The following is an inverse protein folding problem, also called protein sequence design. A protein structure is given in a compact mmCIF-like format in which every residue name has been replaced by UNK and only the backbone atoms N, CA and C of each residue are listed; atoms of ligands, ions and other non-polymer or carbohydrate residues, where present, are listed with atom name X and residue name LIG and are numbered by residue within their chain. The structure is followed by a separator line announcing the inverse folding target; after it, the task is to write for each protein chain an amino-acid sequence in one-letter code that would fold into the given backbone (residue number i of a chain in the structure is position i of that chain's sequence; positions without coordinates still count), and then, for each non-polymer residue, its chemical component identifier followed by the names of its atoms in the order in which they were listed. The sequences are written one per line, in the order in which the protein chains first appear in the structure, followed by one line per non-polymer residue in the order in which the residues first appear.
data_IF_815174323764
#
_entry.id   IF_815174323764
#
_cell.length_a   1.000
_cell.length_b   1.000
_cell.length_c   1.000
_cell.angle_alpha   90.00
_cell.angle_beta   90.00
_cell.angle_gamma   90.00
#
_symmetry.space_group_name_H-M   'P 1'
#
loop_
_entity.id
_entity.type
_entity.pdbx_description
1 polymer ?
#
# COMPACT_ATOMS: atom_id res chain seq x y z
N UNK A 1 7.83 7.27 5.25
CA UNK A 1 8.11 7.40 3.74
C UNK A 1 9.69 7.15 3.48
N UNK A 2 10.30 6.16 2.99
CA UNK A 2 11.97 6.35 2.27
C UNK A 2 11.73 7.47 0.98
N UNK A 3 12.94 8.19 1.72
CA UNK A 3 13.52 9.23 0.49
C UNK A 3 15.36 9.15 0.83
N UNK A 4 15.99 9.02 -0.12
CA UNK A 4 17.10 9.08 0.19
C UNK A 4 18.00 10.82 0.37
N UNK A 5 17.48 10.93 1.83
CA UNK A 5 17.85 12.57 2.02
C UNK A 5 19.04 12.42 3.18
N UNK A 6 19.70 11.33 3.39
CA UNK A 6 20.67 11.25 4.22
C UNK A 6 22.04 11.43 4.20
N UNK A 7 23.38 12.04 5.03
CA UNK A 7 24.18 11.61 4.66
C UNK A 7 24.56 10.28 4.01
N UNK A 8 25.37 10.27 2.82
CA UNK A 8 26.07 9.24 2.65
C UNK A 8 24.89 8.51 1.95
N UNK A 9 24.07 8.72 1.48
CA UNK A 9 22.55 7.96 0.72
C UNK A 9 22.44 8.57 -0.46
N UNK A 10 21.78 7.50 -1.44
CA UNK A 10 21.58 8.23 -2.89
C UNK A 10 20.62 7.50 -3.42
N UNK A 11 19.53 8.20 -4.53
CA UNK A 11 18.70 7.46 -5.43
C UNK A 11 19.24 5.71 -5.81
N UNK A 12 20.76 5.61 -6.10
CA UNK A 12 21.08 4.84 -6.68
C UNK A 12 20.95 3.38 -5.55
N UNK A 13 21.76 3.95 -4.35
CA UNK A 13 21.48 2.80 -3.43
C UNK A 13 19.80 2.59 -3.03
N UNK A 14 18.97 3.50 -2.68
CA UNK A 14 17.51 3.16 -2.74
C UNK A 14 17.41 2.11 -3.82
N UNK A 15 17.69 2.98 -5.29
CA UNK A 15 17.39 1.58 -6.13
C UNK A 15 17.64 0.35 -6.01
N UNK A 16 18.90 0.11 -5.64
CA UNK A 16 19.61 -1.44 -5.58
C UNK A 16 18.77 -2.08 -4.01
N UNK A 17 18.19 -1.73 -2.99
CA UNK A 17 17.85 -2.10 -2.12
C UNK A 17 16.62 -2.34 -2.53
N UNK A 18 15.76 -1.89 -3.50
CA UNK A 18 14.24 -2.02 -3.71
C UNK A 18 14.37 -2.90 -4.63
N UNK A 19 15.39 -3.09 -5.25
CA UNK A 19 15.26 -4.08 -6.37
C UNK A 19 15.82 -5.21 -5.95
N UNK A 20 16.31 -5.38 -4.83
CA UNK A 20 16.53 -6.47 -4.20
C UNK A 20 15.37 -6.98 -3.51
N UNK A 21 14.90 -6.69 -2.55
CA UNK A 21 13.35 -6.08 -2.05
C UNK A 21 12.88 -7.10 -3.05
N UNK A 22 12.57 -6.81 -4.40
CA UNK A 22 11.71 -6.91 -5.48
C UNK A 22 11.94 -8.22 -5.73
N UNK A 23 12.81 -8.46 -5.24
CA UNK A 23 14.10 -10.05 -6.39
C UNK A 23 14.10 -9.91 -7.73
N UNK A 24 14.19 -8.85 -8.01
CA UNK A 24 15.01 -8.27 -9.36
C UNK A 24 13.75 -8.02 -10.56
N UNK A 25 12.39 -8.07 -9.91
CA UNK A 25 10.91 -8.74 -10.22
C UNK A 25 10.06 -7.13 -10.72
N UNK A 26 10.87 -6.51 -10.27
CA UNK A 26 10.66 -4.90 -10.44
C UNK A 26 10.42 -4.62 -11.81
N UNK A 27 9.78 -3.41 -12.30
CA UNK A 27 9.96 -2.79 -13.13
C UNK A 27 10.71 -1.69 -13.20
N UNK A 28 12.29 -2.10 -13.83
CA UNK A 28 13.26 -0.74 -13.68
C UNK A 28 12.88 0.87 -13.74
N UNK A 29 12.25 0.63 -14.95
CA UNK A 29 11.85 2.18 -15.31
C UNK A 29 10.55 2.75 -13.87
N UNK A 30 9.96 1.97 -13.74
CA UNK A 30 9.09 2.41 -12.64
C UNK A 30 9.82 2.59 -11.54
N UNK A 31 10.67 1.16 -10.85
CA UNK A 31 11.45 2.01 -9.56
C UNK A 31 12.76 2.67 -10.06
N UNK A 32 12.89 3.06 -11.17
CA UNK A 32 13.95 4.57 -10.92
C UNK A 32 12.86 5.80 -11.07
N UNK A 33 11.92 5.78 -11.95
CA UNK A 33 11.25 7.33 -11.31
C UNK A 33 10.90 7.29 -9.79
N UNK A 34 10.61 5.92 -9.28
CA UNK A 34 10.03 6.19 -7.51
C UNK A 34 11.17 6.84 -7.06
N UNK A 35 12.00 6.07 -7.18
CA UNK A 35 13.66 6.59 -6.13
C UNK A 35 14.40 7.71 -6.67
N UNK A 36 13.54 8.05 -7.52
CA UNK A 36 14.60 9.71 -7.95
C UNK A 36 13.55 10.90 -7.69
N UNK A 37 12.37 10.25 -7.59
CA UNK A 37 11.42 11.35 -7.50
C UNK A 37 11.29 11.32 -5.57
N UNK A 38 11.95 10.66 -4.84
CA UNK A 38 11.40 10.70 -3.72
C UNK A 38 11.92 12.02 -2.89
N UNK A 39 13.47 12.01 -2.87
CA UNK A 39 13.63 13.43 -2.15
C UNK A 39 12.96 14.08 -2.38
N UNK A 40 12.37 14.57 -3.77
CA UNK A 40 11.73 15.88 -4.16
C UNK A 40 10.10 15.76 -3.44
N UNK A 41 9.65 14.30 -3.49
CA UNK A 41 8.39 14.45 -2.70
C UNK A 41 8.17 14.45 -1.52
N UNK A 42 9.32 14.15 -0.66
CA UNK A 42 9.86 14.64 1.03
C UNK A 42 9.53 16.04 0.84
N UNK A 43 10.56 17.03 0.17
CA UNK A 43 10.52 18.27 0.70
C UNK A 43 9.48 19.13 0.24
N UNK A 44 8.55 18.75 -1.05
CA UNK A 44 6.97 18.56 -1.14
C UNK A 44 6.04 18.56 -0.18
N UNK A 45 6.02 17.55 0.56
CA UNK A 45 4.84 17.16 1.29
C UNK A 45 5.71 18.52 2.61
N UNK A 46 7.04 18.71 3.27
CA UNK A 46 7.25 19.42 3.91
C UNK A 46 6.82 20.57 3.93
N UNK A 47 7.15 21.29 2.63
CA UNK A 47 6.36 22.73 1.92
C UNK A 47 5.05 22.64 1.99
N UNK A 48 4.38 21.69 2.27
CA UNK A 48 2.81 21.56 2.19
C UNK A 48 2.61 21.32 4.18
N UNK A 49 3.65 21.39 4.42
CA UNK A 49 2.74 21.29 6.33
C UNK A 49 3.59 19.79 7.01
N UNK A 50 4.11 19.11 6.06
CA UNK A 50 4.07 17.32 7.09
C UNK A 50 5.09 17.44 7.58
N UNK A 51 5.34 17.55 9.10
CA UNK A 51 5.81 17.53 10.35
C UNK A 51 6.62 16.64 10.39
N UNK A 52 8.16 15.93 9.82
CA UNK A 52 9.11 15.13 9.57
C UNK A 52 9.36 15.40 11.28
N UNK A 53 10.09 14.01 11.49
CA UNK A 53 11.01 13.96 12.98
C UNK A 53 12.31 14.90 12.76
N UNK A 54 12.91 14.91 13.40
CA UNK A 54 13.83 16.10 13.67
C UNK A 54 14.89 15.56 14.76
N UNK A 55 16.12 15.35 14.30
CA UNK A 55 16.96 15.54 15.80
C UNK A 55 17.22 16.87 16.68
N UNK A 56 17.92 16.88 17.67
CA UNK A 56 17.76 17.72 18.49
C UNK A 56 19.15 18.80 17.75
N UNK A 57 19.62 18.50 16.94
CA UNK A 57 19.93 19.52 15.88
C UNK A 57 19.31 20.04 14.42
N UNK A 58 18.05 19.83 14.64
CA UNK A 58 17.27 20.20 13.46
C UNK A 58 17.14 18.84 12.46
N UNK A 59 18.11 18.25 12.30
CA UNK A 59 18.28 17.70 10.81
C UNK A 59 17.28 16.32 10.89
N UNK A 60 16.60 15.56 9.99
CA UNK A 60 16.03 14.50 9.53
C UNK A 60 16.04 13.25 10.31
N UNK A 61 15.30 12.88 11.42
CA UNK A 61 15.42 11.52 11.92
C UNK A 61 15.41 10.56 11.16
N UNK A 62 15.86 9.93 10.78
CA UNK A 62 16.10 8.43 9.88
C UNK A 62 15.97 7.45 10.46
N UNK A 63 15.38 6.38 9.89
CA UNK A 63 15.30 4.94 10.60
C UNK A 63 15.49 4.35 9.77
N UNK A 64 16.01 2.88 9.81
CA UNK A 64 16.49 1.94 9.08
C UNK A 64 15.15 1.59 8.75
N UNK A 65 15.02 0.92 7.67
CA UNK A 65 13.44 -0.62 7.24
C UNK A 65 14.40 -2.14 7.53
N UNK A 66 13.36 -3.10 7.54
CA UNK A 66 13.95 -4.30 6.75
C UNK A 66 14.62 -4.30 5.51
N UNK A 67 15.80 -5.07 5.33
CA UNK A 67 16.15 -5.30 3.66
C UNK A 67 16.86 -3.80 3.72
N UNK A 68 17.04 -2.70 4.05
CA UNK A 68 17.49 -1.26 3.54
C UNK A 68 18.93 -1.25 3.89
N UNK A 69 20.11 -0.84 3.61
CA UNK A 69 21.33 -0.87 3.58
C UNK A 69 22.02 0.91 4.06
N UNK A 70 20.77 1.84 3.88
CA UNK A 70 20.99 3.13 4.83
C UNK A 70 19.90 3.20 5.50
N UNK A 71 19.66 4.07 6.46
CA UNK A 71 18.71 4.64 7.10
C UNK A 71 18.32 5.98 6.24
N UNK A 72 17.09 5.86 5.61
CA UNK A 72 15.94 6.52 4.33
C UNK A 72 14.47 6.44 5.01
N UNK A 73 13.95 6.03 6.44
CA UNK A 73 12.78 6.10 5.88
C UNK A 73 12.57 7.61 6.90
N UNK A 74 12.11 8.29 6.51
CA UNK A 74 10.89 9.20 7.43
C UNK A 74 9.40 9.35 7.67
N UNK A 75 9.61 10.03 8.66
CA UNK A 75 8.63 9.07 10.06
C UNK A 75 8.01 10.40 10.81
N UNK A 76 6.58 10.79 10.93
CA UNK A 76 5.79 11.26 11.98
C UNK A 76 5.80 10.53 13.08
N UNK A 77 6.23 10.02 14.08
CA UNK A 77 6.47 8.82 15.07
C UNK A 77 5.97 8.45 14.47
N UNK A 78 4.65 7.14 14.48
CA UNK A 78 4.09 5.47 14.30
C UNK A 78 2.87 6.03 13.26
N UNK A 79 2.74 7.54 13.08
CA UNK A 79 1.27 7.72 12.36
C UNK A 79 1.58 8.43 11.16
N UNK A 80 2.57 8.26 10.41
CA UNK A 80 3.24 9.29 9.05
C UNK A 80 1.99 9.40 7.96
N UNK A 81 1.55 8.39 7.84
CA UNK A 81 0.41 8.22 6.86
C UNK A 81 -0.63 8.75 6.82
N UNK A 82 -1.02 9.37 8.75
CA UNK A 82 -1.92 10.04 8.94
C UNK A 82 -1.43 11.65 8.66
N UNK A 83 -0.79 11.60 9.16
CA UNK A 83 0.20 13.24 8.55
C UNK A 83 0.16 13.54 7.25
N UNK A 84 0.23 12.64 6.64
CA UNK A 84 0.30 12.96 5.04
C UNK A 84 -0.80 12.68 4.82
N UNK A 85 -1.76 12.27 5.52
CA UNK A 85 -3.18 12.52 4.67
C UNK A 85 -4.24 13.66 5.63
N UNK A 86 -3.47 14.13 6.49
CA UNK A 86 -3.95 14.94 6.67
C UNK A 86 -3.95 16.50 6.15
N UNK A 87 -2.64 16.56 5.80
CA UNK A 87 -2.24 17.60 5.07
C UNK A 87 -2.62 17.68 3.56
N UNK A 88 -2.48 16.41 2.84
CA UNK A 88 -3.20 16.38 1.67
C UNK A 88 -4.56 16.81 1.40
N UNK A 89 -5.59 16.33 2.74
CA UNK A 89 -7.08 16.53 2.28
C UNK A 89 -7.15 18.34 2.57
N UNK A 90 -6.51 18.79 3.37
CA UNK A 90 -6.41 20.71 3.28
C UNK A 90 -6.23 21.22 2.37
N UNK A 91 -5.62 20.46 1.58
CA UNK A 91 -4.94 21.07 0.06
C UNK A 91 -5.93 21.03 -1.04
N UNK A 92 -6.70 19.67 -0.69
CA UNK A 92 -7.65 20.00 -1.47
C UNK A 92 -8.68 20.33 -0.89
N UNK A 93 -9.10 20.76 0.16
CA UNK A 93 -10.30 22.00 0.15
C UNK A 93 -9.64 22.97 0.02
N UNK A 94 -8.46 23.37 0.04
CA UNK A 94 -7.94 24.76 -0.19
C UNK A 94 -8.31 24.83 -1.56
N UNK A 95 -8.13 23.79 -2.31
CA UNK A 95 -7.48 24.12 -3.87
C UNK A 95 -8.92 24.06 -4.32
N UNK A 96 -10.74 23.57 -3.65
CA UNK A 96 -11.73 23.60 -4.07
C UNK A 96 -12.37 22.86 -4.71
N UNK A 97 -11.44 21.19 -4.94
CA UNK A 97 -11.79 20.34 -5.67
C UNK A 97 -12.83 19.73 -5.62
N UNK A 98 -14.05 19.49 -6.10
CA UNK A 98 -15.34 18.97 -6.31
C UNK A 98 -15.03 17.60 -5.83
N UNK A 99 -15.75 17.38 -4.85
CA UNK A 99 -15.48 15.93 -4.34
C UNK A 99 -17.07 15.12 -4.35
N UNK A 100 -17.29 13.36 -4.81
CA UNK A 100 -18.44 12.65 -4.26
C UNK A 100 -18.64 11.84 -3.57
N UNK A 101 -18.47 12.16 -2.37
CA UNK A 101 -18.06 11.01 -1.45
C UNK A 101 -19.45 9.96 -2.06
N UNK A 102 -19.07 8.71 -1.45
CA UNK A 102 -20.41 7.61 -1.42
C UNK A 102 -20.51 7.57 -2.95
N UNK A 103 -20.09 7.70 -3.49
CA UNK A 103 -20.29 7.50 -5.58
C UNK A 103 -19.01 6.39 -6.10
N UNK A 104 -19.28 5.15 -5.22
CA UNK A 104 -17.98 4.19 -6.44
C UNK A 104 -18.93 3.95 -7.87
N UNK A 105 -17.37 3.71 -8.07
CA UNK A 105 -17.00 3.84 -9.44
C UNK A 105 -17.60 2.26 -10.40
N UNK A 106 -18.62 2.36 -10.80
CA UNK A 106 -19.40 0.28 -11.29
C UNK A 106 -18.77 0.17 -12.23
N UNK A 107 -18.21 1.16 -13.00
CA UNK A 107 -17.49 1.06 -14.59
C UNK A 107 -17.17 2.41 -15.38
N UNK A 108 -16.15 1.85 -16.01
CA UNK A 108 -15.11 3.01 -16.98
C UNK A 108 -15.96 3.69 -18.63
N UNK A 109 -16.22 4.41 -18.50
CA UNK A 109 -17.05 4.75 -19.55
C UNK A 109 -15.73 4.93 -20.74
N UNK A 110 -16.20 4.24 -22.23
CA UNK A 110 -14.66 4.04 -23.37
C UNK A 110 -15.51 4.46 -24.65
N UNK A 111 -14.94 5.01 -25.26
CA UNK A 111 -15.02 5.65 -26.71
C UNK A 111 -13.80 5.47 -27.56
N UNK A 112 -14.24 5.07 -28.53
CA UNK A 112 -13.37 5.14 -29.81
C UNK A 112 -11.93 4.65 -29.22
N UNK A 113 -11.88 3.63 -28.41
CA UNK A 113 -10.54 2.78 -27.92
C UNK A 113 -9.68 4.02 -26.50
N UNK A 114 -10.45 4.65 -26.29
CA UNK A 114 -10.34 5.45 -24.60
C UNK A 114 -10.70 5.83 -23.72
N UNK A 115 -10.25 6.00 -23.06
CA UNK A 115 -11.35 6.21 -21.41
C UNK A 115 -11.65 7.38 -21.65
N UNK A 116 -13.19 7.47 -21.01
CA UNK A 116 -13.78 8.98 -21.13
C UNK A 116 -14.43 9.42 -20.27
N UNK A 117 -14.22 8.48 -19.45
CA UNK A 117 -14.84 9.28 -17.99
C UNK A 117 -15.53 7.82 -16.93
N UNK A 118 -16.66 7.78 -16.32
CA UNK A 118 -16.96 6.84 -15.25
C UNK A 118 -18.58 7.00 -15.14
N UNK A 119 -19.17 5.42 -14.86
CA UNK A 119 -20.36 5.28 -14.34
C UNK A 119 -19.86 4.89 -12.51
N UNK A 120 -20.89 5.80 -11.76
CA UNK A 120 -21.12 6.24 -10.87
C UNK A 120 -22.12 5.77 -9.76
N UNK A 121 -22.22 4.87 -9.33
CA UNK A 121 -23.71 4.71 -7.83
C UNK A 121 -23.70 5.22 -7.09
N UNK A 122 -24.94 6.39 -6.76
CA UNK A 122 -24.68 7.05 -5.66
C UNK A 122 -25.12 6.11 -4.85
N UNK A 123 -24.81 5.51 -3.20
CA UNK A 123 -25.16 4.95 -2.73
C UNK A 123 -26.57 4.91 -1.77
N UNK A 124 -26.56 6.43 -1.38
CA UNK A 124 -27.95 6.79 -0.87
C UNK A 124 -29.06 6.56 -1.37
N UNK A 125 -29.19 6.49 -3.04
CA UNK A 125 -30.45 6.81 -3.45
C UNK A 125 -30.44 5.40 -5.08
N UNK A 126 -28.86 5.08 -4.83
CA UNK A 126 -29.52 3.57 -5.67
C UNK A 126 -29.40 4.03 -7.35
N UNK A 127 -29.12 6.01 -7.78
CA UNK A 127 -28.68 6.12 -9.00
C UNK A 127 -27.65 6.14 -9.55
N UNK A 128 -27.55 5.72 -10.69
CA UNK A 128 -26.07 5.72 -11.38
C UNK A 128 -26.40 7.19 -11.77
N UNK A 129 -24.97 7.47 -11.78
CA UNK A 129 -24.37 8.76 -11.99
C UNK A 129 -23.57 8.92 -13.14
N UNK A 130 -23.26 9.49 -14.43
CA UNK A 130 -22.71 9.27 -15.46
C UNK A 130 -21.71 10.77 -15.06
N UNK A 131 -20.00 10.39 -15.40
CA UNK A 131 -19.41 11.41 -14.95
C UNK A 131 -18.48 11.26 -16.65
N UNK A 132 -18.58 12.19 -16.95
CA UNK A 132 -17.65 12.75 -18.34
C UNK A 132 -16.44 13.16 -18.30
N UNK A 133 -15.06 12.70 -18.40
CA UNK A 133 -13.74 13.18 -18.21
C UNK A 133 -12.90 13.23 -19.30
N UNK A 134 -11.70 14.03 -19.61
CA UNK A 134 -11.06 14.04 -20.57
C UNK A 134 -9.61 12.94 -20.06
N UNK A 135 -9.79 12.59 -18.83
CA UNK A 135 -8.30 11.45 -18.01
C UNK A 135 -9.10 11.34 -17.18
N UNK A 136 -9.03 10.28 -16.48
CA UNK A 136 -9.44 9.36 -15.50
C UNK A 136 -8.05 9.02 -15.27
N UNK A 137 -8.05 8.98 -13.27
CA UNK A 137 -7.11 8.44 -12.66
C UNK A 137 -7.18 7.59 -11.59
N UNK A 138 -7.29 6.18 -11.61
CA UNK A 138 -7.48 5.36 -10.33
C UNK A 138 -6.34 5.08 -9.47
N UNK A 139 -6.38 5.61 -8.34
CA UNK A 139 -6.27 5.92 -6.92
C UNK A 139 -6.81 4.96 -6.21
N UNK A 140 -7.55 3.52 -6.41
CA UNK A 140 -8.67 3.11 -5.28
C UNK A 140 -8.07 2.41 -4.20
N UNK A 141 -6.84 1.98 -3.73
CA UNK A 141 -5.70 0.88 -3.44
C UNK A 141 -5.79 -0.58 -4.07
N UNK A 142 -5.65 -1.22 -3.28
CA UNK A 142 -5.46 -2.42 -3.15
C UNK A 142 -6.59 -3.38 -2.84
N UNK A 143 -6.31 -4.81 -2.71
CA UNK A 143 -7.42 -5.98 -2.81
C UNK A 143 -7.38 -6.62 -1.85
N UNK A 144 -6.95 -6.26 -0.27
CA UNK A 144 -6.18 -6.58 0.57
C UNK A 144 -7.49 -7.17 1.51
N UNK A 145 -8.48 -6.71 1.37
CA UNK A 145 -10.24 -7.16 1.87
C UNK A 145 -10.84 -8.11 1.55
N UNK A 146 -10.19 -9.09 0.60
CA UNK A 146 -10.73 -10.14 -0.40
C UNK A 146 -10.38 -11.34 0.67
N UNK A 147 -9.30 -11.77 1.94
CA UNK A 147 -8.87 -12.25 2.69
C UNK A 147 -8.18 -13.03 1.62
N UNK A 148 -7.48 -13.20 1.26
CA UNK A 148 -6.71 -14.24 0.17
C UNK A 148 -5.83 -14.99 1.24
N UNK A 149 -6.35 -16.47 1.01
CA UNK A 149 -6.03 -17.51 1.45
C UNK A 149 -6.45 -17.49 3.00
N UNK A 150 -7.80 -17.14 3.57
CA UNK A 150 -8.11 -16.95 4.44
C UNK A 150 -7.75 -16.14 6.20
N UNK A 151 -6.25 -15.23 6.09
CA UNK A 151 -5.82 -14.66 6.44
C UNK A 151 -6.35 -13.27 6.76
N UNK A 152 -6.21 -12.76 8.18
CA UNK A 152 -6.77 -11.46 8.75
C UNK A 152 -5.89 -9.87 8.04
N UNK A 153 -6.46 -9.69 7.96
CA UNK A 153 -5.88 -8.21 6.78
C UNK A 153 -5.63 -7.24 7.86
N UNK A 154 -5.13 -5.98 7.52
CA UNK A 154 -4.41 -4.89 8.13
C UNK A 154 -5.53 -4.10 7.20
N UNK A 155 -6.26 -4.09 6.15
CA UNK A 155 -6.57 -3.30 5.11
C UNK A 155 -7.88 -2.63 5.67
N UNK A 156 -8.11 -1.16 5.08
CA UNK A 156 -9.78 -0.52 5.53
C UNK A 156 -10.59 -1.43 4.34
N UNK A 157 -11.63 -1.62 5.06
CA UNK A 157 -13.08 -1.84 4.28
C UNK A 157 -12.90 -1.81 3.05
N UNK A 158 -12.60 -0.81 2.48
CA UNK A 158 -12.72 -0.37 0.91
C UNK A 158 -11.41 -1.11 0.29
N UNK A 159 -10.46 -1.84 0.52
CA UNK A 159 -9.63 -2.42 -0.09
C UNK A 159 -10.16 -3.42 -0.92
N UNK A 160 -11.07 -3.45 -1.60
CA UNK A 160 -11.91 -4.50 -2.27
C UNK A 160 -11.33 -4.85 -3.85
N UNK A 161 -10.69 -3.84 -4.42
CA UNK A 161 -10.15 -4.21 -5.65
C UNK A 161 -10.47 -4.00 -7.06
N UNK A 162 -11.70 -2.99 -6.40
CA UNK A 162 -12.45 -2.43 -7.49
C UNK A 162 -11.73 -2.02 -8.93
N UNK A 163 -10.56 -0.60 -8.76
CA UNK A 163 -10.24 -0.13 -9.96
C UNK A 163 -8.93 -1.42 -10.80
N UNK A 164 -9.01 -2.27 -9.84
CA UNK A 164 -8.43 -3.93 -10.90
C UNK A 164 -9.13 -4.46 -11.84
N UNK A 165 -10.60 -4.25 -11.16
CA UNK A 165 -11.52 -4.86 -12.19
C UNK A 165 -11.54 -3.97 -13.23
N UNK A 166 -11.95 -2.81 -13.03
CA UNK A 166 -12.46 -1.62 -13.60
C UNK A 166 -11.53 -1.43 -14.91
N UNK A 167 -10.47 -1.74 -14.69
CA UNK A 167 -9.15 -1.78 -15.61
C UNK A 167 -8.99 -2.43 -16.48
N UNK A 168 -9.09 -3.93 -16.23
CA UNK A 168 -9.37 -5.24 -16.55
C UNK A 168 -10.05 -5.34 -17.05
N UNK A 169 -11.32 -5.07 -17.27
CA UNK A 169 -12.62 -5.14 -18.44
C UNK A 169 -12.19 -3.87 -19.09
N UNK A 170 -11.66 -2.72 -19.24
CA UNK A 170 -11.46 -2.12 -19.90
C UNK A 170 -10.51 -2.40 -21.10
N UNK A 171 -9.75 -3.37 -20.38
CA UNK A 171 -8.58 -4.17 -21.71
C UNK A 171 -7.22 -3.64 -21.15
N UNK A 172 -7.12 -2.84 -19.46
CA UNK A 172 -5.81 -2.58 -19.53
C UNK A 172 -4.88 -3.76 -18.86
N UNK A 173 -3.58 -4.25 -19.10
CA UNK A 173 -2.57 -5.53 -18.71
C UNK A 173 -2.85 -5.33 -16.93
N UNK A 174 -3.22 -6.27 -16.21
CA UNK A 174 -2.31 -6.43 -14.97
C UNK A 174 -1.14 -7.09 -14.68
N UNK A 175 -0.34 -6.39 -14.14
CA UNK A 175 1.09 -7.24 -13.79
C UNK A 175 1.06 -8.09 -12.36
N UNK A 176 2.20 -9.07 -12.08
CA UNK A 176 2.13 -10.07 -10.65
C UNK A 176 0.67 -10.08 -9.76
N UNK A 177 -0.52 -10.03 -10.65
CA UNK A 177 -1.89 -9.71 -9.54
C UNK A 177 -1.71 -11.16 -8.53
N UNK A 178 -1.07 -12.18 -8.73
CA UNK A 178 -1.50 -12.94 -7.67
C UNK A 178 -0.26 -12.58 -6.50
N UNK A 179 0.66 -11.05 -6.60
CA UNK A 179 1.79 -11.13 -5.31
C UNK A 179 1.05 -10.04 -4.74
N UNK A 180 0.99 -10.80 -3.20
CA UNK A 180 0.62 -9.67 -1.97
C UNK A 180 1.45 -10.54 -1.29
N UNK A 181 1.79 -8.99 -0.26
CA UNK A 181 2.41 -9.58 0.79
C UNK A 181 1.71 -9.36 2.04
N UNK A 182 2.35 -10.24 2.78
CA UNK A 182 1.72 -10.51 4.61
C UNK A 182 2.71 -10.02 5.04
N UNK A 183 2.70 -9.14 5.97
CA UNK A 183 3.26 -7.98 7.39
C UNK A 183 3.05 -8.96 8.49
N UNK A 184 4.36 -9.14 9.00
CA UNK A 184 5.11 -10.38 10.03
C UNK A 184 4.18 -10.02 11.09
N UNK A 185 4.04 -8.81 11.25
CA UNK A 185 3.14 -8.84 13.15
C UNK A 185 2.25 -8.24 13.06
N UNK A 186 1.59 -8.97 12.54
CA UNK A 186 -0.22 -8.43 13.06
C UNK A 186 -0.65 -9.49 14.26
N UNK A 187 -1.09 -8.24 14.66
CA UNK A 187 -1.92 -9.25 16.15
C UNK A 187 -2.53 -9.43 15.91
N UNK A 188 -2.67 -11.50 16.36
CA UNK A 188 -3.26 -12.69 16.32
C UNK A 188 -4.36 -12.94 17.34
N UNK A 189 -3.87 -12.30 19.00
CA UNK A 189 -4.77 -12.43 19.55
C UNK A 189 -4.46 -10.93 20.69
N UNK A 190 -5.59 -10.41 20.99
CA UNK A 190 -6.98 -10.74 21.42
C UNK A 190 -7.38 -10.30 20.00
N UNK A 191 -8.68 -11.43 19.44
CA UNK A 191 -9.33 -11.47 18.44
C UNK A 191 -9.73 -10.77 17.73
N UNK A 192 -10.27 -9.43 18.77
CA UNK A 192 -10.88 -7.81 18.58
C UNK A 192 -10.09 -6.95 17.72
N UNK A 193 -8.61 -7.44 17.91
CA UNK A 193 -7.40 -6.99 16.93
C UNK A 193 -7.39 -7.63 15.82
N UNK A 194 -6.99 -8.83 15.68
CA UNK A 194 -6.76 -9.38 14.76
C UNK A 194 -6.52 -8.62 13.31
N UNK A 195 -5.36 -9.09 13.03
CA UNK A 195 -4.87 -8.46 11.66
C UNK A 195 -4.23 -6.57 11.92
N UNK A 196 -4.71 -6.08 12.98
CA UNK A 196 -4.24 -5.24 13.74
C UNK A 196 -2.68 -4.53 13.52
N UNK A 197 -2.34 -3.59 12.66
CA UNK A 197 -0.64 -3.48 12.77
C UNK A 197 0.19 -3.28 13.39
N UNK A 198 1.01 -4.05 14.23
CA UNK A 198 2.35 -3.39 14.55
C UNK A 198 3.27 -3.29 13.70
N UNK A 199 3.58 -1.80 13.53
CA UNK A 199 4.86 -1.43 12.98
C UNK A 199 5.56 -1.66 12.57
N UNK A 200 6.72 -2.23 11.40
CA UNK A 200 7.70 -2.51 11.39
C UNK A 200 8.76 -1.98 12.50
N UNK A 201 8.63 -0.35 12.26
CA UNK A 201 9.82 0.22 13.08
C UNK A 201 9.76 -0.32 14.61
N UNK A 202 8.90 -0.90 15.40
CA UNK A 202 8.92 -1.45 16.63
C UNK A 202 10.11 -2.98 16.45
N UNK A 203 9.79 -3.70 15.21
CA UNK A 203 11.07 -4.55 15.15
C UNK A 203 12.43 -3.63 15.37
N UNK A 204 12.41 -3.18 13.77
CA UNK A 204 13.69 -2.40 14.04
C UNK A 204 14.22 -1.44 15.02
N UNK A 205 13.24 -0.71 16.45
CA UNK A 205 13.69 -0.87 17.29
C UNK A 205 14.16 -1.69 18.26
N UNK A 206 14.24 -2.99 17.82
CA UNK A 206 14.83 -3.95 18.80
C UNK A 206 13.53 -4.83 19.28
N UNK A 207 12.61 -5.05 19.12
CA UNK A 207 11.28 -6.14 19.34
C UNK A 207 11.91 -7.23 18.60
N UNK A 208 11.64 -8.19 18.99
CA UNK A 208 12.28 -9.75 19.16
C UNK A 208 10.94 -10.81 18.72
N UNK A 209 11.13 -11.57 17.53
CA UNK A 209 9.85 -12.87 17.41
C UNK A 209 10.54 -14.14 18.51
N UNK A 210 9.45 -14.47 19.10
CA UNK A 210 9.87 -15.70 19.98
C UNK A 210 8.49 -16.82 19.46
N UNK A 211 9.12 -18.26 19.51
CA UNK A 211 8.70 -18.99 19.25
C UNK A 211 7.64 -19.51 20.60
N UNK A 212 6.82 -20.61 20.62
CA UNK A 212 5.79 -21.19 22.02
C UNK A 212 7.25 -21.95 22.97
N UNK A 213 8.27 -22.10 22.80
CA UNK A 213 9.12 -22.33 23.93
C UNK A 213 10.12 -21.22 24.58
N UNK A 214 9.98 -20.25 23.30
CA UNK A 214 10.54 -18.78 23.87
C UNK A 214 11.87 -18.39 23.07
N UNK A 215 11.91 -19.21 22.31
CA UNK A 215 13.15 -19.04 21.30
C UNK A 215 13.29 -17.81 20.20
N UNK A 216 14.36 -17.50 20.27
CA UNK A 216 14.55 -16.21 19.08
C UNK A 216 14.78 -17.38 17.93
N UNK A 217 13.98 -17.12 16.42
CA UNK A 217 14.37 -18.25 15.22
C UNK A 217 13.88 -16.63 14.11
N UNK A 218 14.54 -15.89 14.17
CA UNK A 218 14.84 -15.06 12.83
C UNK A 218 15.42 -13.36 13.20
N UNK A 219 16.02 -13.56 12.14
CA UNK A 219 16.47 -11.91 12.02
C UNK A 219 15.47 -11.38 11.62
N UNK A 220 15.00 -10.36 12.89
CA UNK A 220 14.26 -9.50 12.47
C UNK A 220 14.01 -8.05 11.52
N UNK A 221 14.97 -7.97 11.01
CA UNK A 221 15.67 -7.21 10.19
C UNK A 221 15.62 -7.76 8.55
N UNK A 222 15.20 -8.83 8.38
CA UNK A 222 15.27 -9.47 6.94
C UNK A 222 14.23 -8.52 6.59
N UNK A 223 13.72 -9.01 5.05
CA UNK A 223 12.38 -8.41 4.30
C UNK A 223 11.67 -9.15 4.80
N UNK A 224 10.21 -8.49 4.27
CA UNK A 224 9.02 -8.87 5.78
C UNK A 224 8.30 -10.59 4.90
N UNK A 225 8.27 -10.56 3.35
CA UNK A 225 8.66 -12.04 3.11
C UNK A 225 9.18 -13.18 3.80
N UNK A 226 10.83 -13.17 4.30
CA UNK A 226 11.20 -13.89 4.65
C UNK A 226 10.99 -14.10 6.29
N UNK A 227 10.55 -13.10 7.09
CA UNK A 227 9.80 -13.13 8.61
C UNK A 227 8.59 -13.38 8.55
N UNK A 228 7.97 -13.58 7.57
CA UNK A 228 6.67 -14.03 7.39
C UNK A 228 7.14 -15.56 7.11
N UNK A 229 7.55 -16.08 6.28
CA UNK A 229 7.83 -17.20 6.29
C UNK A 229 8.31 -17.90 7.17
N UNK A 230 8.84 -17.85 7.85
CA UNK A 230 9.94 -18.32 9.00
C UNK A 230 8.92 -18.30 10.09
N UNK A 231 8.19 -17.14 10.23
CA UNK A 231 6.91 -17.62 11.44
C UNK A 231 5.93 -19.16 11.36
N UNK A 232 5.39 -18.45 9.55
CA UNK A 232 4.59 -20.01 8.93
C UNK A 232 5.74 -21.09 9.02
N UNK A 233 7.14 -21.29 9.34
CA UNK A 233 7.59 -22.65 9.04
C UNK A 233 7.61 -23.09 10.35
N UNK A 234 7.75 -22.31 11.68
CA UNK A 234 7.10 -22.82 13.24
C UNK A 234 6.12 -23.19 13.15
N UNK A 235 4.93 -22.60 12.77
CA UNK A 235 3.70 -22.95 12.72
C UNK A 235 3.64 -25.04 12.51
N UNK A 236 3.78 -24.96 10.89
CA UNK A 236 4.28 -25.87 10.38
C UNK A 236 5.35 -27.06 11.11
N UNK A 237 6.32 -26.60 11.92
CA UNK A 237 7.14 -27.44 12.94
C UNK A 237 6.62 -27.42 14.49
N UNK A 238 5.39 -26.98 14.85
CA UNK A 238 4.31 -27.21 15.62
C UNK A 238 5.05 -26.37 16.93
N UNK A 239 5.87 -24.94 16.71
CA UNK A 239 6.55 -24.54 17.34
C UNK A 239 5.57 -23.32 17.82
N UNK A 240 4.32 -22.78 17.30
CA UNK A 240 4.24 -22.30 17.28
C UNK A 240 2.89 -22.15 18.30
N UNK A 241 2.57 -20.75 18.71
CA UNK A 241 1.32 -20.91 20.03
C UNK A 241 0.34 -20.62 19.08
N UNK A 242 -0.88 -21.95 19.50
CA UNK A 242 -2.36 -22.63 19.06
C UNK A 242 -2.50 -21.46 19.85
N UNK A 243 -3.92 -20.69 18.94
CA UNK A 243 -4.91 -20.05 18.84
C UNK A 243 -6.49 -20.47 19.68
N UNK A 244 -6.89 -19.71 21.04
CA UNK A 244 -8.18 -20.47 21.01
C UNK A 244 -9.12 -20.20 19.73
N UNK A 245 -9.44 -19.27 18.75
CA UNK A 245 -9.90 -19.04 17.61
C UNK A 245 -9.57 -19.75 16.42
N UNK A 246 -8.33 -21.16 16.53
CA UNK A 246 -7.83 -21.48 15.92
C UNK A 246 -7.03 -20.57 14.83
N UNK A 247 -6.06 -21.64 14.33
CA UNK A 247 -4.57 -21.37 13.81
C UNK A 247 -3.71 -21.06 14.78
N UNK A 248 -2.72 -20.41 14.52
CA UNK A 248 -1.53 -20.26 15.49
C UNK A 248 -0.01 -19.13 15.29
N UNK A 249 0.19 -18.45 16.29
CA UNK A 249 0.74 -17.20 16.14
C UNK A 249 2.31 -17.25 16.72
N UNK A 250 3.22 -16.14 16.80
CA UNK A 250 4.34 -16.59 17.66
C UNK A 250 4.38 -15.20 18.54
N UNK A 251 5.01 -15.19 19.48
CA UNK A 251 5.48 -13.37 20.42
C UNK A 251 6.14 -13.18 19.65
N UNK A 252 5.47 -11.53 19.73
CA UNK A 252 6.50 -10.47 19.50
C UNK A 252 7.02 -9.77 20.94
N UNK A 253 8.19 -10.02 21.48
CA UNK A 253 8.49 -9.29 22.37
C UNK A 253 8.91 -8.00 22.61
N UNK A 254 8.46 -6.74 23.15
CA UNK A 254 8.61 -5.79 23.03
C UNK A 254 9.49 -4.75 24.28
N UNK A 255 9.56 -6.11 25.00
CA UNK A 255 10.30 -5.29 26.31
C UNK A 255 11.22 -4.73 26.75
N UNK A 256 12.25 -5.14 25.72
CA UNK A 256 13.46 -4.67 25.65
C UNK A 256 13.79 -3.41 24.64
N UNK A 257 12.35 -2.59 23.90
CA UNK A 257 12.58 -1.91 23.62
C UNK A 257 12.51 -0.15 24.26
N UNK A 258 13.54 0.35 24.09
CA UNK A 258 13.28 1.75 25.27
C UNK A 258 12.90 3.05 24.61
N UNK A 259 11.99 3.66 25.19
CA UNK A 259 11.38 4.68 24.86
C UNK A 259 9.56 4.38 24.00
N UNK A 260 9.24 3.02 23.99
CA UNK A 260 8.25 2.59 23.18
C UNK A 260 6.88 3.19 23.00
N UNK A 261 6.38 3.76 24.17
CA UNK A 261 5.27 4.70 24.32
C UNK A 261 5.52 6.34 23.82
N UNK A 262 6.84 6.50 23.70
CA UNK A 262 6.98 7.96 22.94
C UNK A 262 7.57 7.69 21.45
N UNK A 263 8.07 6.40 21.21
CA UNK A 263 8.78 6.35 19.74
C UNK A 263 7.56 5.66 19.10
N UNK A 264 6.30 5.02 19.55
CA UNK A 264 5.37 4.57 18.88
C UNK A 264 3.81 4.76 19.43
N UNK A 265 3.59 5.75 20.10
CA UNK A 265 2.59 6.36 20.53
C UNK A 265 1.02 5.52 19.94
N UNK A 266 1.05 5.27 18.26
CA UNK A 266 -0.14 4.88 18.08
C UNK A 266 -0.61 3.53 17.78
N UNK A 267 0.76 2.42 18.22
CA UNK A 267 0.40 1.78 18.28
C UNK A 267 0.09 1.11 19.96
N UNK A 268 0.89 1.64 21.37
CA UNK A 268 0.35 1.56 22.36
C UNK A 268 -0.55 1.63 22.83
N UNK A 269 -1.09 2.77 22.51
CA UNK A 269 -2.72 3.38 23.14
C UNK A 269 -3.63 2.35 22.23
N UNK A 270 -3.60 2.22 21.16
CA UNK A 270 -4.34 1.25 20.15
C UNK A 270 -4.17 -0.62 21.09
N UNK A 271 -3.23 -0.79 21.19
CA UNK A 271 -2.96 -2.10 22.21
C UNK A 271 -3.70 -2.02 23.53
N UNK A 272 -3.25 -0.69 24.08
CA UNK A 272 -3.79 -0.50 25.18
C UNK A 272 -5.08 -0.62 25.88
N UNK A 273 -6.11 0.22 24.62
CA UNK A 273 -7.26 0.52 25.04
C UNK A 273 -7.99 -1.31 24.96
N UNK A 274 -7.43 -2.30 24.35
CA UNK A 274 -8.06 -3.57 24.30
C UNK A 274 -7.10 -4.42 25.55
N UNK A 275 -6.57 -3.73 26.04
CA UNK A 275 -5.83 -4.51 27.11
C UNK A 275 -4.57 -5.00 27.24
N UNK A 276 -4.17 -4.89 25.98
CA UNK A 276 -2.86 -5.30 25.27
C UNK A 276 -1.71 -4.45 26.42
N UNK A 277 -0.19 -4.69 26.93
CA UNK A 277 0.32 -3.50 27.63
C UNK A 277 1.76 -4.19 26.97
N UNK A 278 1.71 -3.74 26.01
CA UNK A 278 3.08 -3.97 25.02
C UNK A 278 4.27 -3.54 25.48
N UNK A 279 4.68 -2.80 26.42
CA UNK A 279 5.73 -2.82 27.29
C UNK A 279 6.30 -3.62 28.38
N UNK A 280 5.26 -4.83 28.86
CA UNK A 280 5.36 -5.26 29.85
C UNK A 280 5.17 -6.62 29.56
N UNK A 281 4.36 -6.50 28.86
CA UNK A 281 4.46 -8.43 27.99
C UNK A 281 4.22 -8.80 27.03
N UNK A 282 4.63 -9.63 26.23
CA UNK A 282 4.78 -10.13 24.90
C UNK A 282 3.24 -10.49 24.09
N UNK A 283 3.05 -10.21 23.17
CA UNK A 283 1.78 -9.86 22.25
C UNK A 283 1.83 -10.89 21.20
N UNK A 284 0.93 -11.95 20.84
CA UNK A 284 0.20 -12.75 19.92
C UNK A 284 0.66 -12.51 18.23
N UNK A 285 1.42 -12.66 17.57
CA UNK A 285 1.51 -11.78 16.22
C UNK A 285 1.33 -13.35 15.10
N UNK A 286 0.79 -13.12 14.08
CA UNK A 286 0.78 -13.67 13.00
C UNK A 286 0.83 -13.06 11.34
N UNK A 287 1.58 -14.05 10.03
CA UNK A 287 1.48 -13.19 9.12
C UNK A 287 -0.08 -12.45 8.85
N UNK A 288 -0.05 -11.52 8.55
CA UNK A 288 -1.17 -10.87 7.86
C UNK A 288 -1.23 -10.06 6.54
N UNK A 289 -2.33 -10.45 5.93
CA UNK A 289 -2.25 -9.66 4.61
C UNK A 289 -2.61 -7.93 4.57
N UNK A 290 -1.47 -7.49 3.81
CA UNK A 290 -1.17 -6.32 4.34
C UNK A 290 -1.28 -5.12 2.98
N UNK A 291 -0.54 -5.96 2.19
CA UNK A 291 0.11 -4.85 0.38
C UNK A 291 -0.04 -5.96 -0.81
N UNK A 292 -1.10 -4.97 -1.85
CA UNK A 292 -0.98 -5.91 -2.73
C UNK A 292 0.08 -5.42 -3.97
N UNK A 293 1.37 -5.98 -4.40
CA UNK A 293 2.92 -5.67 -5.02
C UNK A 293 1.91 -5.70 -6.20
N UNK A 294 1.41 -6.24 -7.17
CA UNK A 294 0.94 -6.27 -8.72
C UNK A 294 -0.44 -5.38 -8.81
N UNK A 295 -1.12 -5.24 -9.97
CA UNK A 295 -1.63 -4.58 -10.24
C UNK A 295 -2.32 -3.61 -11.92
N UNK A 296 -2.62 -3.20 -11.72
CA UNK A 296 -2.47 -2.27 -12.91
C UNK A 296 -1.15 -2.07 -13.73
N UNK A 297 -0.80 -2.35 -15.30
CA UNK A 297 0.39 -2.22 -15.69
C UNK A 297 0.53 -0.57 -15.94
N UNK A 298 1.11 0.24 -15.47
CA UNK A 298 1.43 1.29 -16.07
C UNK A 298 3.17 1.74 -16.43
N UNK A 299 3.48 3.02 -17.15
CA UNK A 299 4.23 3.90 -17.59
C UNK A 299 4.79 4.81 -16.46
N UNK A 300 6.11 5.30 -16.22
CA UNK A 300 6.83 5.85 -14.70
C UNK A 300 6.17 7.04 -14.85
N UNK A 301 4.99 7.51 -15.63
CA UNK A 301 4.34 8.58 -15.82
C UNK A 301 2.31 8.35 -14.97
N UNK A 302 2.41 6.84 -14.64
CA UNK A 302 1.31 6.83 -14.35
C UNK A 302 0.27 6.48 -15.31
N UNK A 303 0.55 6.34 -16.55
CA UNK A 303 -0.33 6.56 -18.22
C UNK A 303 -0.77 4.49 -18.09
N UNK A 304 -1.68 4.03 -18.40
CA UNK A 304 -1.80 2.63 -18.42
C UNK A 304 -1.89 2.63 -20.11
N UNK A 305 -2.63 1.22 -20.20
CA UNK A 305 -2.27 0.40 -21.53
C UNK A 305 -3.77 1.19 -22.42
N UNK A 306 -4.37 1.83 -21.93
CA UNK A 306 -5.66 3.08 -22.82
C UNK A 306 -5.36 4.44 -22.99
N UNK A 307 -5.74 4.84 -23.76
CA UNK A 307 -5.29 6.78 -23.59
C UNK A 307 -7.02 7.28 -23.04
N UNK A 308 -6.41 7.90 -22.02
CA UNK A 308 -7.03 8.40 -21.24
C UNK A 308 -7.56 8.20 -19.83
N UNK A 309 -6.89 6.87 -19.51
CA UNK A 309 -6.49 6.11 -18.25
C UNK A 309 -5.29 6.34 -17.57
N UNK A 310 -4.93 6.92 -16.49
CA UNK A 310 -3.86 6.81 -15.59
C UNK A 310 -4.25 5.74 -14.28
N UNK A 311 -3.05 5.03 -13.75
CA UNK A 311 -3.21 4.92 -12.21
C UNK A 311 -2.17 4.68 -11.62
N UNK A 312 -2.30 5.30 -10.33
CA UNK A 312 -1.11 5.15 -9.11
C UNK A 312 -1.80 4.84 -7.65
N UNK A 313 -0.46 4.61 -6.77
CA UNK A 313 -0.39 3.72 -5.80
C UNK A 313 -0.43 2.65 -5.97
N UNK A 314 -1.57 1.77 -4.73
CA UNK A 314 -1.65 0.46 -4.73
C UNK A 314 -2.24 -0.25 -6.26
N UNK A 315 -3.54 0.41 -6.03
CA UNK A 315 -3.95 0.14 -7.52
C UNK A 315 -3.37 -0.33 -8.33
N UNK A 316 -1.97 0.42 -9.22
CA UNK A 316 -0.69 0.15 -9.77
C UNK A 316 0.29 -1.35 -9.57
N UNK A 317 0.63 -1.65 -10.35
CA UNK A 317 1.88 -2.84 -10.22
C UNK A 317 2.91 -2.53 -10.62
N UNK A 318 3.70 -2.99 -10.62
CA UNK A 318 5.15 -3.13 -11.07
C UNK A 318 6.60 -2.41 -10.27
N UNK A 319 6.10 -1.60 -9.52
CA UNK A 319 6.94 -0.86 -8.59
C UNK A 319 8.02 -1.53 -7.94
N UNK A 320 6.93 -2.20 -7.24
CA UNK A 320 7.41 -3.31 -6.11
C UNK A 320 8.17 -4.83 -6.37
N UNK A 321 7.91 -5.51 -7.80
CA UNK A 321 8.16 -6.40 -8.05
C UNK A 321 7.19 -7.92 -7.49
N UNK A 322 7.73 -8.70 -6.80
CA UNK A 322 7.35 -9.55 -6.27
C UNK A 322 7.48 -8.93 -4.25
N UNK A 323 8.07 -8.17 -4.06
CA UNK A 323 8.15 -7.52 -2.52
C UNK A 323 8.24 -6.29 -2.42
N UNK A 324 7.06 -5.85 -1.66
CA UNK A 324 7.49 -4.29 -1.33
C UNK A 324 8.21 -3.95 0.20
N UNK A 325 9.73 -3.08 -0.41
CA UNK A 325 10.11 -2.62 0.92
C UNK A 325 9.03 -1.72 1.80
N UNK A 326 9.89 -1.42 3.28
CA UNK A 326 9.03 -1.25 4.34
C UNK A 326 9.11 0.61 3.52
N UNK A 327 7.87 1.62 3.73
CA UNK A 327 7.80 2.56 3.60
C UNK A 327 8.12 3.43 2.34
N UNK A 328 8.57 2.18 0.77
CA UNK A 328 7.81 2.63 -0.22
C UNK A 328 6.84 2.66 -0.91
N UNK A 329 5.66 2.12 0.12
CA UNK A 329 4.37 2.43 -0.35
C UNK A 329 3.81 3.93 -0.73
N UNK A 330 3.90 4.30 1.17
CA UNK A 330 3.75 5.88 0.95
C UNK A 330 4.24 6.64 0.22
N UNK A 331 5.71 6.35 -0.36
CA UNK A 331 6.16 7.11 -1.23
C UNK A 331 5.97 6.73 -2.58
N UNK A 332 5.06 5.74 -2.99
CA UNK A 332 4.30 5.29 -4.25
C UNK A 332 3.61 6.43 -4.52
N UNK A 333 2.63 6.47 -3.07
CA UNK A 333 1.43 6.95 -3.64
C UNK A 333 1.07 8.65 -3.87
N UNK A 334 2.27 9.09 -3.26
CA UNK A 334 2.77 10.16 -3.08
C UNK A 334 3.67 10.68 -4.80
N UNK A 335 4.55 9.81 -5.08
CA UNK A 335 5.93 10.52 -6.11
C UNK A 335 5.24 9.91 -7.39
N UNK A 336 4.37 8.92 -7.41
CA UNK A 336 3.63 8.25 -8.69
C UNK A 336 2.79 9.01 -8.83
N UNK A 337 1.98 9.28 -7.43
CA UNK A 337 0.21 9.91 -7.69
C UNK A 337 1.09 11.64 -8.15
N UNK A 338 1.46 12.69 -7.93
CA UNK A 338 2.37 13.12 -8.14
C UNK A 338 2.45 13.02 -9.81
N UNK A 339 3.27 12.14 -10.42
CA UNK A 339 3.22 12.48 -11.73
C UNK A 339 2.33 11.87 -12.45
N UNK A 340 1.44 10.65 -12.02
CA UNK A 340 0.00 10.51 -13.02
C UNK A 340 -0.65 11.79 -12.97
N UNK A 341 -0.97 12.32 -12.03
CA UNK A 341 -1.72 13.83 -11.67
C UNK A 341 -1.56 15.17 -13.19
N UNK A 342 0.16 14.99 -12.95
CA UNK A 342 0.40 15.97 -14.10
C UNK A 342 0.47 15.30 -15.17
N UNK A 343 0.62 14.26 -15.68
CA UNK A 343 -0.06 13.92 -16.87
C UNK A 343 -0.92 13.64 -17.13
N UNK A 344 -1.71 13.06 -16.24
CA UNK A 344 -3.23 12.88 -16.65
C UNK A 344 -4.07 14.99 -17.14
N UNK A 345 -3.66 15.79 -16.11
CA UNK A 345 -3.56 17.16 -16.14
C UNK A 345 -3.18 17.60 -17.90
N UNK A 346 -2.11 16.93 -18.04
CA UNK A 346 -1.42 17.62 -19.71
C UNK A 346 -2.24 16.69 -20.52
N UNK A 347 -2.93 15.27 -20.57
CA UNK A 347 -3.39 14.80 -21.58
C UNK A 347 -4.76 15.30 -22.00
N UNK A 348 -5.67 16.00 -20.57
CA UNK A 348 -6.82 16.57 -20.62
C UNK A 348 -6.59 17.43 -21.12
N UNK A 349 -5.40 18.50 -21.70
CA UNK A 349 -5.91 20.10 -21.92
C UNK A 349 -6.28 19.28 -23.60
N UNK A 350 -5.33 18.19 -24.26
CA UNK A 350 -5.45 18.16 -25.58
C UNK A 350 -6.57 17.11 -26.28
N UNK A 351 -6.81 16.22 -25.35
CA UNK A 351 -7.68 15.24 -25.26
C UNK A 351 -9.49 15.74 -25.54
N UNK A 352 -9.96 15.47 -26.92
CA UNK A 352 -11.28 15.94 -26.74
C UNK A 352 -12.48 15.04 -25.86
N UNK A 353 -13.71 15.51 -25.22
CA UNK A 353 -14.58 15.05 -24.82
C UNK A 353 -15.15 14.14 -25.44
N UNK A 354 -15.50 12.83 -24.75
CA UNK A 354 -16.27 11.76 -25.70
C UNK A 354 -17.31 11.38 -24.98
N UNK A 355 -18.21 11.14 -25.93
CA UNK A 355 -19.75 10.20 -25.60
C UNK A 355 -19.63 9.30 -24.49
N UNK A 356 -20.61 9.64 -23.59
CA UNK A 356 -20.89 8.17 -22.25
C UNK A 356 -21.10 7.26 -23.20
N UNK A 357 -19.97 6.32 -23.52
CA UNK A 357 -20.12 4.77 -24.27
C UNK A 357 -19.41 3.66 -23.28
N UNK A 358 -19.81 2.58 -23.85
CA UNK A 358 -19.54 1.01 -23.44
C UNK A 358 -18.42 0.71 -24.14
N UNK A 359 -18.00 1.09 -25.26
CA UNK A 359 -17.29 0.47 -25.90
C UNK A 359 -16.86 -0.82 -25.80
N UNK A 360 -15.69 -1.05 -24.70
CA UNK A 360 -15.14 -1.89 -24.63
C UNK A 360 -16.38 -2.79 -23.64
N UNK A 361 -17.61 -3.07 -23.18
CA UNK A 361 -18.59 -4.38 -23.11
C UNK A 361 -19.00 -4.44 -24.53
N UNK A 362 -19.03 -3.71 -25.20
CA UNK A 362 -19.91 -3.87 -26.57
C UNK A 362 -18.92 -4.62 -27.13
N UNK A 363 -17.73 -4.66 -27.43
CA UNK A 363 -16.71 -5.88 -28.07
C UNK A 363 -16.64 -6.98 -27.21
N UNK A 364 -17.44 -7.00 -25.85
CA UNK A 364 -16.32 -7.79 -24.91
C UNK A 364 -17.12 -9.48 -25.76
N UNK A 365 -16.34 -10.22 -26.31
CA UNK A 365 -16.82 -11.72 -27.01
C UNK A 365 -17.89 -12.09 -26.26
N UNK A 366 -18.07 -12.12 -24.63
CA UNK A 366 -18.52 -13.28 -24.10
C UNK A 366 -17.89 -14.20 -23.70
N UNK A 367 -16.74 -14.61 -24.16
CA UNK A 367 -15.44 -15.54 -24.30
C UNK A 367 -14.00 -15.57 -23.94
N UNK A 368 -13.70 -14.24 -23.22
CA UNK A 368 -12.48 -14.02 -22.69
C UNK A 368 -11.92 -14.94 -22.09
N UNK A 369 -11.12 -14.87 -21.81
CA UNK A 369 -10.15 -15.69 -20.08
C UNK A 369 -10.31 -14.81 -19.12
N UNK A 370 -10.86 -16.18 -18.61
CA UNK A 370 -11.51 -15.44 -17.76
C UNK A 370 -11.55 -14.30 -16.45
N UNK A 371 -11.91 -13.29 -16.14
CA UNK A 371 -11.37 -12.94 -15.17
C UNK A 371 -10.29 -13.11 -14.21
N UNK A 372 -9.42 -12.95 -14.18
CA UNK A 372 -8.78 -13.10 -13.13
C UNK A 372 -8.97 -12.75 -11.41
N UNK A 373 -9.93 -13.20 -10.65
CA UNK A 373 -10.51 -13.46 -9.62
C UNK A 373 -10.97 -12.36 -9.23
N UNK A 374 -11.97 -12.07 -9.46
CA UNK A 374 -12.75 -11.01 -9.06
C UNK A 374 -14.03 -11.17 -8.79
N UNK A 375 -14.80 -11.17 -9.84
CA UNK A 375 -16.62 -11.29 -9.80
C UNK A 375 -16.67 -12.52 -11.00
N UNK A 376 -18.00 -13.36 -10.59
CA UNK A 376 -18.80 -13.96 -11.34
C UNK A 376 -18.90 -13.21 -13.09
N UNK A 377 -18.70 -13.24 -13.43
CA UNK A 377 -19.26 -12.92 -15.30
C UNK A 377 -20.69 -12.96 -15.37
N UNK A 378 -21.49 -11.65 -15.72
CA UNK A 378 -23.03 -11.73 -15.93
C UNK A 378 -23.33 -12.92 -16.77
N UNK A 379 -24.26 -13.33 -15.77
CA UNK A 379 -25.19 -14.46 -16.86
C UNK A 379 -25.79 -13.85 -17.59
#
# INVERSE_FOLDING_TARGET
LQAAVGEGDDPARHFADALAGGHGENDRRLLRALVEAAPEAAQWLARLGVRWDREADGRPRLRSGGGTSRPRLLACADYTGLEIMRVLAAELEAAGVGRLDYHPAVELLTAGGRVTGALLLELRTGRIRTVSARAVVLATGGAGRLHLGGAPTSNHYGATGDGLVLAYRAGCRLVHPESYQYHPTGVAHPHALAGALITEGVRAAGATLRNREGDRFVDEMLPRDVVAAAIWAEAAAGRAVPLPEGGSAVWLDCRGVEGLAERFPSVVQKLARAGVALASEPVLVAPTLHFQNGGVRVDPDGATDLPGLFACGEVAGGAHGTNRLMGNALLEVVALGRRAGAAAARAAKTAPPGPPALDHLAAWPGTGPPAPVLLPDPL
#
